data_IF_590025996079
#
_entry.id   IF_590025996079
#
_cell.length_a   1.000
_cell.length_b   1.000
_cell.length_c   1.000
_cell.angle_alpha   90.00
_cell.angle_beta   90.00
_cell.angle_gamma   90.00
#
_symmetry.space_group_name_H-M   'P 1'
#
loop_
_entity.id
_entity.type
_entity.pdbx_description
1 polymer ?
#
# COMPACT_ATOMS: atom_id res chain seq x y z
N UNK A 1 6.59 6.26 -3.57
CA UNK A 1 4.70 5.70 -3.43
C UNK A 1 4.28 6.17 -4.75
N UNK A 2 4.28 7.78 -4.65
CA UNK A 2 3.48 8.55 -6.01
C UNK A 2 4.21 7.76 -7.35
N UNK A 3 5.05 7.46 -7.52
CA UNK A 3 5.87 7.60 -9.31
C UNK A 3 6.38 5.97 -9.07
N UNK A 4 6.08 5.24 -7.87
CA UNK A 4 6.20 4.06 -7.78
C UNK A 4 4.98 3.22 -8.75
N UNK A 5 3.66 3.83 -7.58
CA UNK A 5 2.59 3.77 -7.74
C UNK A 5 2.19 2.10 -7.03
N UNK A 6 3.72 2.03 -5.91
CA UNK A 6 3.25 0.49 -5.45
C UNK A 6 4.03 0.60 -4.07
N UNK A 7 3.84 0.08 -2.90
CA UNK A 7 4.25 0.07 -1.50
C UNK A 7 5.12 -1.69 -1.83
N UNK A 8 5.67 -2.06 -0.81
CA UNK A 8 5.86 -3.13 -0.65
C UNK A 8 5.43 -4.47 -1.19
N UNK A 9 3.95 -4.09 -0.65
CA UNK A 9 3.11 -5.83 -0.42
C UNK A 9 2.08 -5.25 -1.86
N UNK A 10 1.82 -4.26 -1.96
CA UNK A 10 1.24 -4.19 -3.49
C UNK A 10 1.74 -4.51 -4.23
N UNK A 11 3.31 -4.60 -4.58
CA UNK A 11 3.96 -4.94 -5.64
C UNK A 11 3.81 -6.38 -6.06
N UNK A 12 3.58 -7.19 -5.08
CA UNK A 12 3.73 -8.79 -5.01
C UNK A 12 2.27 -9.18 -5.23
N UNK A 13 1.22 -8.22 -5.37
CA UNK A 13 -0.49 -8.42 -5.31
C UNK A 13 -0.52 -7.97 -6.97
N UNK A 14 0.03 -6.44 -7.36
CA UNK A 14 -0.01 -6.40 -8.66
C UNK A 14 0.97 -7.10 -9.50
N UNK A 15 1.79 -7.84 -9.08
CA UNK A 15 2.91 -9.30 -9.97
C UNK A 15 2.10 -10.06 -10.36
N UNK A 16 0.98 -10.89 -8.77
CA UNK A 16 -0.31 -11.42 -8.85
C UNK A 16 -1.35 -11.68 -10.39
N UNK A 17 -1.57 -9.87 -9.91
CA UNK A 17 -2.65 -9.29 -11.09
C UNK A 17 -2.19 -9.42 -12.49
N UNK A 18 -0.38 -9.70 -12.70
CA UNK A 18 -0.37 -9.74 -13.75
C UNK A 18 0.00 -8.13 -14.23
N UNK A 19 0.56 -7.03 -13.72
CA UNK A 19 0.82 -5.79 -13.65
C UNK A 19 1.94 -5.84 -14.27
N UNK A 20 2.49 -5.12 -15.66
CA UNK A 20 3.27 -5.37 -16.24
C UNK A 20 4.97 -4.19 -15.70
N UNK A 21 4.43 -3.13 -14.87
CA UNK A 21 4.94 -1.95 -13.88
C UNK A 21 5.40 -2.89 -12.65
N UNK A 22 4.97 -3.90 -12.52
CA UNK A 22 5.46 -4.50 -11.19
C UNK A 22 6.60 -5.54 -11.67
N UNK A 23 6.92 -5.73 -12.96
CA UNK A 23 8.28 -6.45 -13.41
C UNK A 23 9.27 -5.62 -13.28
N UNK A 24 8.80 -4.02 -12.76
CA UNK A 24 10.49 -3.40 -12.76
C UNK A 24 10.27 -3.07 -11.35
N UNK A 25 9.00 -2.65 -10.66
CA UNK A 25 9.03 -2.25 -9.34
C UNK A 25 9.95 -3.78 -8.49
N UNK A 26 9.80 -4.77 -8.66
CA UNK A 26 10.47 -5.66 -7.66
C UNK A 26 11.86 -5.92 -7.76
N UNK A 27 12.72 -5.66 -8.90
CA UNK A 27 14.17 -5.48 -8.88
C UNK A 27 14.58 -3.88 -8.52
N UNK A 28 13.51 -2.87 -8.79
CA UNK A 28 13.93 -1.39 -7.71
C UNK A 28 14.14 -1.44 -6.60
N UNK A 29 12.85 -2.36 -5.68
CA UNK A 29 12.84 -2.73 -4.36
C UNK A 29 14.21 -3.39 -4.20
N UNK A 30 14.72 -4.16 -4.86
CA UNK A 30 15.67 -4.95 -4.40
C UNK A 30 16.62 -4.55 -4.38
N UNK A 31 17.05 -3.75 -5.64
CA UNK A 31 17.91 -2.29 -5.55
C UNK A 31 17.98 -1.50 -4.30
N UNK A 32 17.03 -1.26 -3.93
CA UNK A 32 16.84 -0.52 -2.76
C UNK A 32 16.85 -0.96 -1.38
N UNK A 33 16.80 -2.16 -1.28
CA UNK A 33 16.79 -2.72 -0.02
C UNK A 33 18.43 -3.11 0.28
N UNK A 34 19.69 -3.60 -1.28
CA UNK A 34 20.71 -3.89 -1.04
C UNK A 34 21.13 -2.57 -0.57
N UNK A 35 20.84 -1.49 -1.35
CA UNK A 35 21.61 -0.31 -1.15
C UNK A 35 21.66 0.29 0.36
N UNK A 36 20.10 -0.02 1.28
CA UNK A 36 20.64 0.39 2.34
C UNK A 36 20.89 -1.11 3.07
N UNK A 37 21.48 -2.26 2.81
CA UNK A 37 22.27 -3.17 3.42
C UNK A 37 23.20 -2.80 3.73
N UNK A 38 24.06 -2.53 2.02
CA UNK A 38 25.20 -1.63 2.20
C UNK A 38 25.79 -0.41 2.93
N UNK A 39 24.87 0.33 2.94
CA UNK A 39 25.39 1.79 3.73
C UNK A 39 24.87 1.57 5.67
N UNK A 40 23.96 0.58 5.44
CA UNK A 40 23.94 0.15 7.48
C UNK A 40 25.06 -0.47 7.92
N UNK A 41 26.30 -0.88 7.00
CA UNK A 41 27.50 -0.93 7.40
C UNK A 41 28.25 0.10 7.54
N UNK A 42 28.12 1.39 7.28
CA UNK A 42 28.63 2.78 7.64
C UNK A 42 28.24 3.18 9.00
N UNK A 43 29.13 4.08 9.68
CA UNK A 43 28.86 5.08 10.80
C UNK A 43 27.29 5.97 10.30
N UNK A 44 27.55 6.42 8.76
CA UNK A 44 26.27 7.39 8.28
C UNK A 44 24.54 6.26 8.36
N UNK A 45 24.93 5.33 7.95
CA UNK A 45 24.02 4.47 7.68
C UNK A 45 22.91 4.05 9.25
N UNK A 46 24.34 3.84 10.23
CA UNK A 46 23.96 3.30 11.96
C UNK A 46 23.54 5.15 12.62
N UNK A 47 23.88 5.72 12.58
CA UNK A 47 23.65 6.69 12.74
C UNK A 47 22.23 7.87 12.37
N UNK A 48 21.81 7.11 11.23
CA UNK A 48 20.12 7.61 10.78
C UNK A 48 19.12 6.78 11.32
N UNK A 49 19.60 5.79 11.50
CA UNK A 49 18.82 4.62 12.76
C UNK A 49 18.48 5.05 14.07
N UNK A 50 19.56 5.82 14.37
CA UNK A 50 19.65 6.67 15.89
C UNK A 50 18.73 7.60 15.74
N UNK A 51 18.99 8.39 14.67
CA UNK A 51 18.66 9.84 15.21
C UNK A 51 17.11 9.92 14.97
N UNK A 52 16.38 9.35 14.90
CA UNK A 52 14.73 9.07 15.26
C UNK A 52 14.25 7.92 15.89
N UNK A 53 14.95 7.03 16.48
CA UNK A 53 14.24 6.00 17.02
C UNK A 53 14.13 6.33 18.31
N UNK A 54 12.38 6.30 18.68
CA UNK A 54 11.44 6.39 20.16
C UNK A 54 11.74 5.34 20.73
N UNK A 55 12.42 3.85 20.51
CA UNK A 55 12.50 2.91 20.97
C UNK A 55 11.15 2.46 21.52
N UNK A 56 11.24 2.37 22.46
CA UNK A 56 10.37 1.21 23.52
C UNK A 56 8.52 2.07 23.51
N UNK A 57 9.22 3.16 22.88
CA UNK A 57 7.80 4.12 23.41
C UNK A 57 6.28 3.71 23.11
N UNK A 58 5.52 3.63 23.88
CA UNK A 58 4.20 3.66 23.15
C UNK A 58 3.52 4.91 23.78
N UNK A 59 2.02 5.03 23.69
CA UNK A 59 1.34 6.19 23.47
C UNK A 59 1.11 6.98 24.89
N UNK A 60 1.14 5.40 25.92
CA UNK A 60 1.03 5.66 27.60
C UNK A 60 2.22 5.63 28.14
N UNK A 61 3.68 5.78 27.44
CA UNK A 61 4.93 5.90 28.23
C UNK A 61 5.30 4.75 27.55
N UNK A 62 6.67 4.36 28.56
CA UNK A 62 7.96 2.99 27.81
C UNK A 62 6.62 1.77 28.59
N UNK A 63 7.06 1.13 27.36
CA UNK A 63 6.51 -0.21 27.17
C UNK A 63 7.04 -1.24 28.26
N UNK A 64 7.53 -1.02 28.92
CA UNK A 64 8.47 -1.67 30.22
C UNK A 64 7.76 -1.74 31.56
N UNK A 65 6.81 -0.52 31.37
CA UNK A 65 5.69 0.11 32.11
C UNK A 65 4.19 0.70 31.94
N UNK A 66 4.15 -0.80 31.55
CA UNK A 66 2.60 -0.47 30.77
C UNK A 66 1.66 -0.12 31.49
N UNK A 67 0.50 1.04 31.84
CA UNK A 67 -0.06 1.41 32.65
C UNK A 67 -1.82 0.53 32.04
N UNK A 68 -1.64 -0.49 31.91
CA UNK A 68 -3.49 -1.35 30.71
C UNK A 68 -4.33 -0.47 30.28
N UNK A 69 -5.16 -0.19 31.94
CA UNK A 69 -6.16 0.56 31.80
C UNK A 69 -6.05 1.96 30.85
N UNK A 70 -5.38 2.50 31.21
CA UNK A 70 -4.63 3.99 30.07
C UNK A 70 -4.27 3.55 28.97
N UNK A 71 -3.50 2.80 28.72
CA UNK A 71 -3.67 2.43 27.32
C UNK A 71 -4.74 1.89 26.46
N UNK A 72 -5.31 1.49 27.04
CA UNK A 72 -6.40 0.92 26.52
C UNK A 72 -7.56 1.99 26.25
N UNK A 73 -7.59 3.21 27.04
CA UNK A 73 -8.26 4.24 26.87
C UNK A 73 -7.62 4.84 25.58
N UNK A 74 -6.50 5.01 25.55
CA UNK A 74 -6.30 5.96 24.59
C UNK A 74 -6.72 4.94 23.05
N UNK A 75 -6.14 3.79 23.16
CA UNK A 75 -6.51 3.32 22.68
C UNK A 75 -7.93 3.31 21.63
N UNK A 76 -9.08 3.17 22.76
CA UNK A 76 -10.57 3.42 22.38
C UNK A 76 -10.28 4.77 21.78
N UNK A 77 -9.99 5.75 22.44
CA UNK A 77 -10.03 7.55 21.96
C UNK A 77 -8.89 7.15 20.36
N UNK A 78 -7.85 6.66 19.98
CA UNK A 78 -7.86 6.32 18.86
C UNK A 78 -8.63 5.68 17.71
N UNK A 79 -9.25 4.71 18.13
CA UNK A 79 -9.81 4.25 17.14
C UNK A 79 -11.48 5.02 16.79
N UNK A 80 -11.80 5.67 17.79
CA UNK A 80 -12.50 6.84 17.56
C UNK A 80 -12.69 7.69 16.75
N UNK A 81 -11.20 8.33 17.06
CA UNK A 81 -10.43 9.74 15.88
C UNK A 81 -10.49 8.93 14.55
N UNK A 82 -10.11 8.04 14.61
CA UNK A 82 -9.96 6.93 12.74
C UNK A 82 -11.15 7.33 12.50
N UNK A 83 -12.47 6.41 13.26
CA UNK A 83 -13.41 6.34 12.47
C UNK A 83 -14.26 7.17 12.20
N UNK A 84 -13.95 8.35 12.93
CA UNK A 84 -14.48 9.73 12.71
C UNK A 84 -14.00 10.29 11.51
N UNK A 85 -12.93 10.10 11.39
CA UNK A 85 -12.23 10.85 10.08
C UNK A 85 -12.23 9.92 9.16
N UNK A 86 -12.88 9.04 9.12
CA UNK A 86 -13.26 8.03 8.12
C UNK A 86 -14.64 8.42 7.64
N UNK A 87 -15.37 8.12 8.31
CA UNK A 87 -17.05 9.27 8.29
C UNK A 87 -17.54 10.60 8.19
N UNK A 88 -16.14 11.26 8.21
CA UNK A 88 -16.48 12.87 8.21
C UNK A 88 -15.49 13.39 6.71
N UNK A 89 -14.46 12.80 6.40
CA UNK A 89 -13.65 12.73 5.86
C UNK A 89 -14.39 12.87 4.41
N UNK A 90 -14.42 13.72 3.45
CA UNK A 90 -15.41 13.85 1.91
C UNK A 90 -14.43 12.57 0.93
N UNK A 91 -14.97 12.39 0.24
CA UNK A 91 -14.30 11.30 -1.22
C UNK A 91 -13.49 11.67 -2.03
N UNK A 92 -13.62 13.09 -2.05
CA UNK A 92 -13.25 14.20 -3.03
C UNK A 92 -13.89 15.82 -2.46
N UNK A 93 -12.47 16.80 -3.22
CA UNK A 93 -12.43 17.74 -2.78
C UNK A 93 -14.31 18.47 -3.04
N UNK A 94 -14.79 18.92 -1.73
CA UNK A 94 -16.39 19.73 -2.37
C UNK A 94 -16.98 18.76 -2.17
N UNK A 95 -16.92 17.83 -2.08
CA UNK A 95 -17.65 16.74 -2.09
C UNK A 95 -18.91 16.50 -0.53
N UNK A 96 -19.75 15.91 -0.57
CA UNK A 96 -20.27 15.43 0.96
C UNK A 96 -19.23 14.33 1.96
N UNK A 97 -19.71 14.40 3.04
CA UNK A 97 -19.41 13.19 4.03
C UNK A 97 -20.08 11.93 3.77
N UNK A 98 -19.02 11.41 4.14
CA UNK A 98 -19.72 9.59 4.49
C UNK A 98 -21.05 9.23 5.26
N UNK A 99 -20.98 9.94 6.41
CA UNK A 99 -22.48 10.15 7.09
C UNK A 99 -23.64 10.65 6.79
N UNK A 100 -23.24 11.76 6.05
CA UNK A 100 -24.49 12.56 5.43
C UNK A 100 -24.92 11.89 3.92
N UNK A 101 -23.97 11.53 3.44
CA UNK A 101 -24.27 10.74 2.06
C UNK A 101 -25.16 9.45 3.03
N UNK A 102 -24.91 8.87 3.37
CA UNK A 102 -25.53 7.27 4.22
C UNK A 102 -26.74 7.88 4.81
N UNK A 103 -27.18 8.88 5.32
CA UNK A 103 -28.24 9.26 5.46
C UNK A 103 -29.25 9.72 4.91
N UNK A 104 -28.70 10.78 3.73
CA UNK A 104 -29.68 11.25 2.92
C UNK A 104 -29.90 10.85 1.58
N UNK A 105 -28.98 9.63 1.17
CA UNK A 105 -29.23 8.62 0.23
C UNK A 105 -28.90 9.54 -1.08
N UNK A 106 -28.41 10.28 -1.01
CA UNK A 106 -27.80 11.16 -1.96
C UNK A 106 -26.80 10.60 -2.60
N UNK A 107 -26.77 10.64 -4.14
CA UNK A 107 -25.82 10.23 -5.32
C UNK A 107 -24.94 11.51 -6.37
N UNK A 108 -23.97 11.87 -5.71
CA UNK A 108 -23.65 13.26 -6.55
C UNK A 108 -23.35 12.72 -7.78
N UNK A 109 -23.82 13.70 -8.83
CA UNK A 109 -23.31 13.24 -10.36
C UNK A 109 -21.66 13.38 -10.44
N UNK A 110 -21.01 13.60 -9.78
CA UNK A 110 -19.80 13.42 -9.97
C UNK A 110 -19.43 12.03 -9.53
N UNK A 111 -19.85 11.24 -8.31
CA UNK A 111 -19.82 10.11 -7.90
C UNK A 111 -19.97 8.99 -9.31
N UNK A 112 -21.03 9.82 -10.34
CA UNK A 112 -21.44 8.71 -11.35
C UNK A 112 -20.10 8.38 -12.39
N UNK A 113 -19.92 9.75 -12.55
CA UNK A 113 -18.69 9.85 -13.27
C UNK A 113 -17.16 8.92 -12.75
N UNK A 114 -17.18 9.60 -11.70
CA UNK A 114 -16.14 7.99 -11.01
C UNK A 114 -16.05 6.69 -11.13
N UNK A 115 -17.53 6.34 -11.13
CA UNK A 115 -18.30 5.00 -11.18
C UNK A 115 -17.96 4.83 -13.06
N UNK A 116 -18.08 5.22 -13.94
CA UNK A 116 -17.38 5.17 -15.04
C UNK A 116 -16.54 5.35 -15.83
N UNK A 117 -15.23 6.07 -14.83
CA UNK A 117 -14.01 6.33 -15.06
C UNK A 117 -13.70 4.87 -14.82
N UNK A 118 -13.88 4.39 -13.35
CA UNK A 118 -13.48 3.52 -12.82
C UNK A 118 -13.64 2.05 -13.96
N UNK A 119 -15.08 1.90 -14.42
CA UNK A 119 -15.10 0.82 -15.53
C UNK A 119 -14.49 0.84 -16.61
N UNK A 120 -14.20 2.42 -17.22
CA UNK A 120 -12.90 2.42 -17.83
C UNK A 120 -11.80 2.04 -18.03
N UNK A 121 -11.53 2.01 -16.58
CA UNK A 121 -9.86 1.91 -16.40
C UNK A 121 -9.66 0.01 -16.14
N UNK A 122 -10.64 -0.30 -15.42
CA UNK A 122 -10.88 -1.69 -15.53
C UNK A 122 -10.98 -2.59 -16.91
N UNK A 123 -11.61 -1.80 -17.68
CA UNK A 123 -11.70 -2.04 -19.68
C UNK A 123 -10.40 -2.15 -20.16
N UNK A 124 -9.37 -1.06 -19.85
CA UNK A 124 -8.30 -0.74 -20.98
C UNK A 124 -7.01 -1.93 -20.33
N UNK A 125 -7.09 -3.19 -18.76
CA UNK A 125 -6.18 -4.26 -18.79
C UNK A 125 -6.76 -5.26 -18.98
N UNK A 126 -8.21 -5.64 -19.16
CA UNK A 126 -8.47 -6.83 -19.08
C UNK A 126 -8.65 -7.95 -20.31
N UNK A 127 -7.76 -9.11 -20.03
CA UNK A 127 -7.91 -9.92 -20.86
C UNK A 127 -9.66 -10.46 -21.54
N UNK A 128 -10.53 -10.12 -22.01
CA UNK A 128 -11.52 -10.66 -22.45
C UNK A 128 -12.34 -10.94 -24.11
N UNK A 129 -11.46 -11.44 -25.09
CA UNK A 129 -12.33 -11.89 -25.73
C UNK A 129 -13.28 -13.65 -25.19
N UNK A 130 -14.49 -13.02 -25.69
CA UNK A 130 -15.06 -14.59 -25.18
C UNK A 130 -15.95 -14.84 -23.67
N UNK A 131 -16.46 -13.33 -23.55
CA UNK A 131 -16.92 -13.58 -21.97
C UNK A 131 -18.20 -14.07 -21.75
N UNK A 132 -19.07 -15.05 -20.94
CA UNK A 132 -20.44 -15.18 -20.38
C UNK A 132 -21.07 -13.98 -19.87
N UNK A 133 -22.30 -14.02 -20.91
CA UNK A 133 -22.80 -13.07 -20.46
C UNK A 133 -23.39 -12.14 -19.06
N UNK A 134 -23.02 -12.97 -18.55
CA UNK A 134 -23.16 -13.37 -16.90
C UNK A 134 -21.86 -12.25 -16.10
N UNK A 135 -21.46 -12.61 -16.61
CA UNK A 135 -20.23 -11.92 -15.84
C UNK A 135 -19.88 -10.53 -16.48
N UNK A 136 -20.39 -10.59 -18.24
CA UNK A 136 -20.05 -9.15 -18.38
C UNK A 136 -21.06 -8.00 -18.22
N UNK A 137 -22.60 -8.20 -17.35
CA UNK A 137 -23.15 -7.85 -16.42
C UNK A 137 -22.78 -7.58 -15.56
N UNK A 138 -22.24 -8.46 -14.47
CA UNK A 138 -21.48 -7.94 -12.82
C UNK A 138 -20.62 -7.00 -13.34
N UNK A 139 -19.41 -7.01 -14.04
CA UNK A 139 -18.92 -6.26 -14.25
C UNK A 139 -18.92 -4.92 -15.00
N UNK A 140 -19.58 -4.05 -15.62
CA UNK A 140 -20.33 -3.40 -16.08
C UNK A 140 -21.32 -2.74 -15.20
N UNK A 141 -21.95 -3.42 -14.51
CA UNK A 141 -23.67 -3.09 -13.72
C UNK A 141 -23.12 -3.00 -12.10
N UNK A 142 -22.51 -4.63 -11.71
CA UNK A 142 -22.25 -4.27 -10.17
C UNK A 142 -20.69 -3.79 -10.63
N UNK A 143 -19.90 -3.85 -10.32
CA UNK A 143 -18.31 -3.82 -10.29
C UNK A 143 -18.20 -2.03 -9.59
N UNK A 144 -18.78 -1.02 -10.25
CA UNK A 144 -18.77 0.12 -10.49
C UNK A 144 -19.63 0.76 -9.21
N UNK A 145 -20.70 0.22 -8.84
CA UNK A 145 -21.62 0.38 -7.72
C UNK A 145 -20.60 -0.32 -6.37
N UNK A 146 -20.60 1.42 -5.55
CA UNK A 146 -20.17 1.87 -4.80
C UNK A 146 -20.10 0.79 -3.25
N UNK A 147 -21.00 -0.06 -3.64
CA UNK A 147 -21.84 -1.10 -2.52
C UNK A 147 -21.18 -2.66 -3.11
N UNK A 148 -20.74 -2.49 -4.00
CA UNK A 148 -20.37 -4.20 -4.26
C UNK A 148 -19.79 -4.61 -3.50
N UNK A 149 -18.25 -4.34 -3.25
CA UNK A 149 -17.28 -4.26 -2.89
C UNK A 149 -17.73 -4.18 -1.38
N UNK A 150 -18.19 -3.51 -0.57
CA UNK A 150 -18.24 -2.83 0.58
C UNK A 150 -18.42 -4.05 1.92
N UNK A 151 -19.01 -5.16 1.35
CA UNK A 151 -19.54 -5.83 2.75
C UNK A 151 -18.35 -7.10 2.15
N UNK A 152 -17.30 -7.28 1.06
CA UNK A 152 -16.08 -7.87 1.03
C UNK A 152 -15.17 -6.91 1.51
N UNK A 153 -14.72 -5.60 1.29
CA UNK A 153 -13.73 -4.94 2.27
C UNK A 153 -13.98 -4.73 3.68
N UNK A 154 -15.32 -4.71 4.31
CA UNK A 154 -15.66 -5.08 5.81
C UNK A 154 -15.41 -6.58 6.45
N UNK A 155 -15.67 -7.11 5.43
CA UNK A 155 -14.77 -8.66 5.84
C UNK A 155 -13.47 -8.53 5.67
N UNK A 156 -12.92 -8.26 4.95
CA UNK A 156 -11.29 -8.79 5.04
C UNK A 156 -10.77 -7.74 5.85
N UNK A 157 -11.07 -6.50 5.84
CA UNK A 157 -10.76 -5.74 7.01
C UNK A 157 -10.61 -6.48 8.67
N UNK A 158 -11.71 -6.81 8.90
CA UNK A 158 -12.01 -7.48 10.33
C UNK A 158 -11.16 -9.12 9.91
N UNK A 159 -10.60 -9.68 9.11
CA UNK A 159 -10.03 -10.73 9.03
C UNK A 159 -8.21 -10.24 9.33
N UNK A 160 -8.60 -9.29 8.34
CA UNK A 160 -7.13 -9.01 8.34
C UNK A 160 -6.63 -7.78 9.86
N UNK A 161 -7.54 -7.20 10.54
CA UNK A 161 -7.40 -6.81 12.06
C UNK A 161 -7.15 -8.11 12.88
N UNK A 162 -8.14 -9.23 12.53
CA UNK A 162 -7.43 -10.14 14.00
C UNK A 162 -6.09 -11.07 13.75
N UNK A 163 -5.74 -11.01 12.08
CA UNK A 163 -4.51 -11.58 12.08
C UNK A 163 -3.43 -10.77 12.46
N UNK A 164 -3.66 -9.76 12.06
CA UNK A 164 -2.52 -8.67 12.74
C UNK A 164 -2.82 -9.21 14.55
N UNK A 165 -3.75 -8.67 14.61
CA UNK A 165 -3.44 -8.96 16.34
C UNK A 165 -3.05 -9.93 16.47
N UNK A 166 -3.33 -11.31 16.34
CA UNK A 166 -2.62 -13.06 16.59
C UNK A 166 -1.11 -12.27 15.97
N UNK A 167 -0.69 -12.05 15.46
CA UNK A 167 0.60 -11.81 14.41
C UNK A 167 1.31 -11.54 15.67
N UNK A 168 0.79 -10.52 16.21
CA UNK A 168 1.39 -9.39 17.57
C UNK A 168 1.55 -10.41 18.87
N UNK A 169 0.46 -11.32 19.02
CA UNK A 169 0.11 -12.36 20.05
C UNK A 169 1.53 -13.50 19.81
N UNK A 170 1.81 -13.83 19.02
CA UNK A 170 2.76 -14.60 18.30
C UNK A 170 3.72 -13.90 17.87
N UNK A 171 4.63 -13.13 18.58
CA UNK A 171 5.78 -11.74 18.92
C UNK A 171 6.10 -11.77 17.59
N UNK A 172 5.57 -11.29 16.39
CA UNK A 172 5.73 -10.91 15.10
C UNK A 172 5.02 -10.14 14.30
N UNK A 173 5.74 -8.58 13.75
CA UNK A 173 4.49 -8.10 13.55
C UNK A 173 4.03 -8.23 11.95
N UNK A 174 2.64 -7.73 11.57
CA UNK A 174 2.69 -8.06 9.97
C UNK A 174 2.97 -6.90 9.02
N UNK A 175 4.12 -7.34 8.45
CA UNK A 175 4.99 -6.59 7.42
C UNK A 175 5.67 -7.42 6.00
N UNK A 176 5.59 -6.54 5.13
CA UNK A 176 6.20 -7.25 3.90
C UNK A 176 7.72 -7.01 3.06
N UNK A 177 7.71 -5.50 3.58
CA UNK A 177 9.67 -5.04 3.06
C UNK A 177 10.79 -5.82 3.56
N UNK A 178 10.45 -6.73 4.67
CA UNK A 178 11.57 -7.59 5.52
C UNK A 178 11.76 -8.46 4.61
N UNK A 179 11.15 -9.04 3.49
CA UNK A 179 11.63 -10.18 2.70
C UNK A 179 11.78 -9.59 1.23
N UNK A 180 12.02 -8.69 1.00
CA UNK A 180 13.20 -7.97 0.17
C UNK A 180 14.61 -7.85 0.89
N UNK A 181 14.88 -7.59 1.76
CA UNK A 181 16.37 -7.19 2.40
C UNK A 181 16.39 -8.89 2.84
N UNK A 182 15.90 -9.64 3.15
CA UNK A 182 15.94 -11.00 3.39
C UNK A 182 16.83 -12.07 2.02
N UNK A 183 15.66 -11.35 1.22
CA UNK A 183 16.01 -12.09 -0.54
C UNK A 183 17.45 -11.49 -0.60
N UNK A 184 17.83 -10.46 -0.60
CA UNK A 184 19.03 -9.67 -0.56
C UNK A 184 19.85 -10.08 0.05
N UNK A 185 19.94 -10.23 1.33
CA UNK A 185 20.30 -10.76 2.49
C UNK A 185 21.21 -12.16 2.14
N UNK A 186 20.34 -13.30 1.48
CA UNK A 186 20.32 -14.29 1.51
C UNK A 186 21.37 -14.37 0.14
N UNK A 187 20.92 -13.77 -1.10
CA UNK A 187 21.43 -14.26 -2.32
C UNK A 187 22.38 -13.16 -2.94
N UNK A 188 22.31 -12.11 -2.73
CA UNK A 188 23.65 -11.08 -2.79
C UNK A 188 24.51 -10.35 -1.70
N UNK A 189 24.03 -10.26 -0.39
CA UNK A 189 24.92 -9.71 0.43
C UNK A 189 24.89 -10.65 1.55
N UNK A 190 25.62 -12.27 2.12
CA UNK A 190 25.14 -12.39 3.37
C UNK A 190 25.99 -12.44 4.32
N UNK A 191 27.22 -11.91 4.00
CA UNK A 191 28.09 -11.44 5.07
C UNK A 191 28.05 -10.41 5.97
N UNK A 192 27.11 -9.71 5.23
CA UNK A 192 26.41 -8.21 5.47
C UNK A 192 25.57 -8.31 6.89
N UNK A 193 26.23 -7.49 8.45
CA UNK A 193 25.71 -7.40 9.44
C UNK A 193 24.19 -7.35 9.49
N UNK A 194 23.73 -6.46 8.73
CA UNK A 194 22.15 -6.00 8.18
C UNK A 194 21.62 -7.31 7.83
N UNK A 195 22.20 -8.50 7.07
CA UNK A 195 21.81 -9.24 6.40
C UNK A 195 21.44 -10.54 7.54
N UNK A 196 22.06 -11.05 8.62
CA UNK A 196 22.21 -11.42 9.51
C UNK A 196 21.17 -11.20 10.34
N UNK A 197 20.61 -9.67 10.48
CA UNK A 197 19.44 -8.89 11.41
C UNK A 197 18.41 -9.33 10.63
N UNK A 198 18.25 -9.05 9.42
CA UNK A 198 17.45 -9.43 9.07
C UNK A 198 16.75 -11.18 8.41
N UNK A 199 17.82 -11.98 8.32
CA UNK A 199 17.62 -13.49 8.50
C UNK A 199 17.02 -13.63 10.12
N UNK A 200 17.51 -13.23 10.69
CA UNK A 200 16.35 -13.48 12.03
C UNK A 200 15.03 -12.50 12.29
N UNK A 201 14.62 -11.68 11.52
CA UNK A 201 13.27 -10.74 11.84
C UNK A 201 12.28 -10.98 11.28
N UNK A 202 12.78 -11.89 9.75
CA UNK A 202 11.88 -11.90 8.72
C UNK A 202 10.94 -13.03 9.37
N UNK A 203 11.39 -14.05 9.65
CA UNK A 203 10.08 -15.07 10.46
C UNK A 203 9.30 -15.69 9.02
N UNK A 204 7.78 -15.21 9.70
CA UNK A 204 7.13 -15.07 8.73
C UNK A 204 6.34 -14.46 6.93
N UNK A 205 6.88 -13.17 6.99
CA UNK A 205 7.06 -12.47 6.43
C UNK A 205 6.94 -12.90 4.75
N UNK A 206 8.09 -13.67 4.39
CA UNK A 206 8.14 -14.01 3.07
C UNK A 206 6.98 -14.79 2.79
N UNK A 207 6.43 -15.65 3.78
CA UNK A 207 4.93 -16.51 3.73
C UNK A 207 4.14 -15.85 3.07
N UNK A 208 4.09 -14.48 4.09
CA UNK A 208 2.83 -13.77 3.89
C UNK A 208 2.76 -13.04 2.60
N UNK A 209 4.20 -12.47 2.20
CA UNK A 209 4.51 -12.36 0.70
C UNK A 209 4.09 -13.02 -0.45
N UNK A 210 4.15 -14.42 0.19
CA UNK A 210 4.00 -15.35 -0.95
C UNK A 210 2.48 -15.48 -1.40
N UNK A 211 1.45 -15.35 -0.11
CA UNK A 211 0.48 -15.43 0.14
C UNK A 211 -0.30 -14.35 -0.75
N UNK A 212 -0.08 -12.86 -0.53
CA UNK A 212 -0.16 -11.50 -0.99
C UNK A 212 -0.17 -11.97 -2.48
N UNK A 213 0.84 -12.58 -3.29
CA UNK A 213 0.76 -12.51 -4.56
C UNK A 213 -0.13 -13.81 -5.07
N UNK A 214 -0.19 -15.03 -4.37
CA UNK A 214 -0.99 -16.07 -4.60
C UNK A 214 -2.24 -15.59 -4.85
N UNK A 215 -3.28 -14.73 -3.60
CA UNK A 215 -4.29 -14.72 -3.17
C UNK A 215 -4.55 -13.53 -4.22
N UNK A 216 -3.48 -12.67 -4.65
CA UNK A 216 -3.91 -11.99 -6.04
C UNK A 216 -4.05 -12.74 -7.28
N UNK A 217 -2.77 -13.62 -7.50
CA UNK A 217 -3.21 -14.55 -8.79
C UNK A 217 -4.50 -15.27 -8.80
N UNK A 218 -4.84 -15.93 -7.87
CA UNK A 218 -5.81 -16.56 -7.61
C UNK A 218 -7.74 -15.84 -8.26
N UNK A 219 -7.55 -14.66 -7.18
CA UNK A 219 -8.45 -13.75 -7.44
C UNK A 219 -8.58 -13.24 -8.79
N UNK A 220 -7.43 -13.03 -9.59
CA UNK A 220 -7.48 -11.94 -10.87
C UNK A 220 -7.33 -13.31 -11.66
N UNK A 221 -7.55 -14.78 -11.70
CA UNK A 221 -7.57 -15.81 -12.79
C UNK A 221 -9.02 -16.36 -12.40
N UNK A 222 -9.67 -16.76 -11.13
CA UNK A 222 -10.78 -17.32 -10.53
C UNK A 222 -11.73 -16.58 -10.25
N UNK A 223 -11.69 -15.34 -9.67
CA UNK A 223 -12.38 -14.97 -9.52
C UNK A 223 -12.83 -13.31 -9.85
N UNK A 224 -12.63 -12.23 -10.04
CA UNK A 224 -12.10 -10.98 -10.65
C UNK A 224 -12.37 -11.42 -12.26
N UNK A 225 -11.65 -12.58 -12.69
CA UNK A 225 -11.21 -12.46 -13.55
C UNK A 225 -10.68 -11.31 -14.73
N UNK A 226 -9.20 -10.59 -14.25
CA UNK A 226 -8.59 -9.81 -14.09
C UNK A 226 -7.19 -9.80 -14.49
N UNK A 227 -6.88 -11.20 -14.77
CA UNK A 227 -5.36 -10.64 -15.02
C UNK A 227 -5.20 -9.96 -16.38
N UNK A 228 -4.36 -8.83 -16.00
CA UNK A 228 -3.84 -8.26 -17.08
C UNK A 228 -2.57 -8.96 -17.82
N UNK A 229 -1.85 -10.06 -17.90
CA UNK A 229 -0.94 -10.60 -18.54
C UNK A 229 0.54 -9.44 -18.66
N UNK A 230 0.68 -8.54 -18.50
CA UNK A 230 1.88 -7.89 -18.40
C UNK A 230 1.23 -7.63 -19.84
N UNK A 231 0.53 -6.90 -20.15
CA UNK A 231 0.11 -5.78 -21.27
C UNK A 231 0.93 -4.09 -20.89
N UNK A 232 1.05 -3.32 -22.00
CA UNK A 232 1.69 -2.64 -22.07
C UNK A 232 0.62 -1.57 -21.51
N UNK A 233 -0.20 -1.61 -20.04
CA UNK A 233 -0.85 -0.93 -19.81
C UNK A 233 -0.48 0.21 -19.12
N UNK A 234 -0.48 1.86 -19.04
CA UNK A 234 -0.06 2.81 -18.36
C UNK A 234 -1.26 3.25 -17.52
N UNK A 235 -1.23 3.42 -16.19
CA UNK A 235 -2.00 4.09 -15.47
C UNK A 235 -2.39 5.17 -15.84
N UNK A 236 -3.57 6.34 -16.06
CA UNK A 236 -3.77 7.60 -16.64
C UNK A 236 -3.61 8.32 -15.71
N UNK A 237 -3.13 8.30 -14.55
CA UNK A 237 -2.39 9.64 -14.12
C UNK A 237 -0.92 9.97 -14.80
N UNK A 238 -0.31 8.56 -14.44
CA UNK A 238 0.78 8.84 -15.46
C UNK A 238 0.83 8.79 -16.81
N UNK A 239 0.17 8.81 -17.39
CA UNK A 239 0.29 8.47 -19.07
C UNK A 239 -0.21 10.36 -19.46
N UNK A 240 -1.61 10.68 -18.28
CA UNK A 240 -1.68 12.42 -19.04
C UNK A 240 -0.72 12.97 -18.19
N UNK A 241 0.05 12.71 -17.52
CA UNK A 241 1.50 13.83 -17.05
C UNK A 241 2.57 13.47 -17.92
N UNK A 242 3.03 12.39 -17.97
CA UNK A 242 4.41 12.21 -18.74
C UNK A 242 4.18 11.43 -19.92
N UNK A 243 3.14 11.18 -20.49
CA UNK A 243 2.85 10.63 -21.86
C UNK A 243 2.84 9.28 -21.96
N UNK A 244 2.47 8.33 -22.71
CA UNK A 244 2.59 7.16 -22.95
C UNK A 244 3.72 6.07 -23.23
N UNK A 245 4.57 6.80 -22.98
CA UNK A 245 5.98 6.02 -23.00
C UNK A 245 6.38 4.89 -22.51
N UNK A 246 6.57 3.51 -22.98
CA UNK A 246 6.17 2.59 -21.95
C UNK A 246 7.90 2.44 -20.97
N UNK A 247 8.85 3.06 -21.43
CA UNK A 247 10.78 3.24 -20.77
C UNK A 247 10.11 4.38 -20.13
N UNK A 248 9.36 5.27 -20.05
CA UNK A 248 9.59 6.02 -19.02
C UNK A 248 8.80 5.48 -17.88
N UNK A 249 8.10 4.54 -17.96
CA UNK A 249 7.11 4.17 -16.83
C UNK A 249 7.56 3.28 -16.08
N UNK A 250 8.83 2.49 -17.14
CA UNK A 250 9.12 1.67 -16.48
C UNK A 250 10.64 1.80 -15.85
N UNK A 251 11.35 2.99 -16.37
CA UNK A 251 12.15 3.46 -15.40
C UNK A 251 11.52 4.01 -14.21
N UNK A 252 10.35 4.78 -14.20
CA UNK A 252 10.09 5.48 -12.60
C UNK A 252 9.64 4.52 -11.87
N UNK A 253 8.96 3.59 -12.11
CA UNK A 253 8.43 2.04 -11.40
C UNK A 253 9.50 1.69 -10.78
N UNK A 254 10.40 1.08 -11.00
CA UNK A 254 12.08 0.92 -11.24
C UNK A 254 12.46 1.74 -10.16
N UNK A 255 12.74 3.26 -9.90
CA UNK A 255 13.33 4.33 -9.29
C UNK A 255 12.59 4.49 -8.07
N UNK A 256 11.08 4.60 -8.21
CA UNK A 256 10.36 5.10 -7.39
C UNK A 256 9.99 3.67 -6.27
N UNK A 257 10.58 2.50 -7.00
CA UNK A 257 10.65 1.49 -5.72
C UNK A 257 11.84 1.27 -4.95
N UNK A 258 13.06 1.57 -5.43
CA UNK A 258 14.19 1.71 -5.17
C UNK A 258 14.56 2.57 -3.81
N UNK A 259 13.71 3.92 -4.16
CA UNK A 259 13.33 4.62 -3.11
C UNK A 259 12.58 4.26 -1.96
N UNK A 260 11.38 3.79 -2.52
CA UNK A 260 10.52 3.10 -1.31
C UNK A 260 11.17 2.27 -0.54
N UNK A 261 11.68 1.39 -0.88
CA UNK A 261 12.18 0.17 -0.14
C UNK A 261 13.53 0.70 0.56
N UNK A 262 14.06 1.39 -0.45
CA UNK A 262 15.22 1.98 0.79
C UNK A 262 14.94 2.58 1.82
N UNK A 263 13.87 3.35 2.03
CA UNK A 263 13.73 4.85 3.04
C UNK A 263 12.48 3.52 4.27
N UNK A 264 12.18 2.51 3.34
CA UNK A 264 11.19 1.52 4.52
C UNK A 264 11.97 0.94 4.99
N UNK A 265 13.12 0.61 4.67
CA UNK A 265 14.66 -0.34 5.47
C UNK A 265 15.52 0.39 6.39
N UNK A 266 15.78 1.71 5.89
CA UNK A 266 16.03 2.81 6.90
C UNK A 266 15.20 3.48 8.28
N UNK A 267 13.81 3.23 7.81
CA UNK A 267 12.40 3.33 8.61
C UNK A 267 12.66 2.19 9.77
N UNK A 268 12.92 0.88 9.28
CA UNK A 268 12.66 0.05 10.23
C UNK A 268 11.51 -0.65 10.24
N UNK A 269 10.52 -0.59 8.91
CA UNK A 269 9.43 -1.21 8.54
C UNK A 269 8.82 -0.11 7.30
N UNK A 270 7.61 -0.74 6.86
CA UNK A 270 6.74 -0.03 5.61
C UNK A 270 5.72 0.13 6.39
N UNK A 271 4.56 0.59 5.26
CA UNK A 271 2.98 0.61 5.50
C UNK A 271 2.59 -0.31 6.60
N UNK A 272 2.74 -1.41 6.57
CA UNK A 272 1.93 -2.64 7.17
C UNK A 272 2.95 -2.77 8.53
N UNK A 273 4.08 -2.64 8.13
CA UNK A 273 4.75 -2.88 9.85
C UNK A 273 4.74 -1.69 10.65
N UNK A 274 4.53 -0.31 10.35
CA UNK A 274 4.84 0.47 11.43
C UNK A 274 3.38 1.36 11.30
N UNK A 275 2.55 1.36 9.96
CA UNK A 275 1.22 1.99 10.01
C UNK A 275 0.40 1.10 10.71
N UNK A 276 0.01 0.11 10.09
CA UNK A 276 -1.41 -0.97 10.56
C UNK A 276 -0.70 -1.79 11.79
N UNK A 277 0.62 -2.40 11.83
CA UNK A 277 0.93 -3.19 13.20
C UNK A 277 1.47 -1.95 14.52
N UNK A 278 2.51 -1.46 14.12
CA UNK A 278 2.98 -0.23 14.98
C UNK A 278 1.74 0.13 15.50
N UNK A 279 0.83 0.71 14.70
CA UNK A 279 -0.60 1.70 14.80
C UNK A 279 -1.64 1.15 15.81
N UNK A 280 -1.53 -0.54 15.89
CA UNK A 280 -2.25 -1.08 16.79
C UNK A 280 -1.43 -1.13 18.04
N UNK A 281 -0.35 -1.04 18.02
CA UNK A 281 0.61 -1.48 19.41
C UNK A 281 0.50 -0.32 19.93
N UNK A 282 -0.16 1.15 19.83
CA UNK A 282 0.09 2.39 20.24
C UNK A 282 1.29 2.69 19.87
N UNK A 283 2.56 2.21 19.35
CA UNK A 283 4.09 2.74 19.05
C UNK A 283 4.02 4.02 18.84
N UNK A 284 4.77 4.80 19.09
CA UNK A 284 4.88 6.46 19.32
C UNK A 284 5.45 6.77 17.67
N UNK A 285 6.93 5.60 17.41
CA UNK A 285 7.48 5.56 16.15
C UNK A 285 6.75 5.38 15.11
N UNK A 286 5.10 4.57 15.16
CA UNK A 286 4.38 4.10 14.07
C UNK A 286 3.43 5.56 14.33
N UNK A 287 2.98 6.28 15.09
CA UNK A 287 2.51 7.75 14.11
C UNK A 287 3.53 8.78 13.75
N UNK A 288 4.75 8.63 14.33
CA UNK A 288 5.64 9.59 13.67
C UNK A 288 5.79 9.31 12.11
N UNK A 289 6.16 7.90 12.07
CA UNK A 289 5.79 7.74 10.82
C UNK A 289 4.90 7.40 9.84
N UNK A 290 3.68 7.23 10.43
CA UNK A 290 2.67 7.68 9.64
C UNK A 290 2.49 8.86 9.45
N UNK A 291 2.35 9.92 10.34
CA UNK A 291 2.57 11.48 9.71
C UNK A 291 3.58 11.61 8.54
N UNK A 292 4.87 11.53 8.90
CA UNK A 292 5.98 11.71 7.73
C UNK A 292 5.37 11.12 6.38
N UNK A 293 5.32 9.95 7.18
CA UNK A 293 4.59 8.83 4.88
C UNK A 293 3.97 9.71 4.61
N UNK A 294 2.78 9.97 5.13
CA UNK A 294 1.01 10.91 4.89
C UNK A 294 1.79 11.98 4.07
N UNK A 295 2.17 12.70 4.93
CA UNK A 295 2.84 14.35 4.58
C UNK A 295 3.44 14.30 3.09
N UNK A 296 4.62 13.23 3.05
CA UNK A 296 5.81 13.02 1.99
C UNK A 296 4.59 12.97 0.87
N UNK A 297 3.91 11.67 0.90
CA UNK A 297 2.98 11.09 0.26
C UNK A 297 2.27 12.43 -0.62
N UNK A 298 1.36 13.20 0.29
CA UNK A 298 0.21 14.28 -0.33
C UNK A 298 1.78 15.17 -1.19
N UNK A 299 2.68 15.44 -0.31
CA UNK A 299 4.03 16.68 -1.10
C UNK A 299 4.36 15.88 -2.39
N UNK A 300 4.92 14.63 -2.42
CA UNK A 300 5.43 13.65 -3.54
C UNK A 300 4.20 13.87 -4.43
N UNK A 301 3.03 13.36 -4.51
CA UNK A 301 2.12 13.07 -5.81
C UNK A 301 1.64 14.75 -5.97
N UNK A 302 1.54 16.12 -5.16
CA UNK A 302 1.28 17.07 -5.51
C UNK A 302 2.03 17.81 -6.54
N UNK A 303 3.61 17.14 -6.01
CA UNK A 303 4.94 18.08 -7.19
C UNK A 303 5.07 17.36 -8.17
N UNK A 304 5.27 15.38 -8.32
CA UNK A 304 4.96 14.83 -9.59
C UNK A 304 4.04 14.92 -10.49
N UNK A 305 2.46 15.02 -9.85
CA UNK A 305 1.18 14.71 -10.96
C UNK A 305 0.77 16.59 -11.03
N UNK A 306 1.15 17.21 -10.24
CA UNK A 306 0.11 19.10 -10.53
C UNK A 306 -0.88 18.91 -10.16
N UNK A 307 -1.74 19.56 -11.55
CA UNK A 307 -3.28 19.15 -11.89
C UNK A 307 -3.37 18.23 -12.99
N UNK A 308 -2.54 17.43 -13.22
CA UNK A 308 -2.96 16.53 -14.35
C UNK A 308 -4.28 15.70 -13.82
N UNK A 309 -5.05 15.10 -14.63
CA UNK A 309 -6.04 14.56 -14.28
C UNK A 309 -5.73 12.91 -14.33
N UNK A 310 -6.40 12.84 -13.25
CA UNK A 310 -6.08 11.00 -13.41
C UNK A 310 -7.09 10.06 -13.64
N UNK A 311 -7.92 10.60 -14.45
CA UNK A 311 -9.31 9.95 -15.83
C UNK A 311 -8.51 9.21 -16.68
N UNK A 312 -9.56 8.16 -16.70
CA UNK A 312 -9.01 7.33 -18.15
C UNK A 312 -9.03 8.22 -19.23
N UNK A 313 -9.85 9.20 -19.21
CA UNK A 313 -10.26 10.17 -20.69
C UNK A 313 -10.18 11.67 -19.74
N UNK A 314 -9.17 12.08 -19.79
CA UNK A 314 -9.28 13.50 -19.43
C UNK A 314 -10.38 14.13 -20.07
N UNK A 315 -10.79 15.37 -19.46
CA UNK A 315 -11.91 16.51 -20.00
C UNK A 315 -11.17 17.14 -21.12
N UNK A 316 -11.46 17.41 -21.93
CA UNK A 316 -11.00 18.19 -23.17
C UNK A 316 -10.75 20.06 -22.93
N UNK A 317 -11.00 20.32 -21.04
CA UNK A 317 -10.73 21.34 -20.73
C UNK A 317 -9.71 21.62 -19.11
N UNK A 318 -8.91 20.43 -19.13
CA UNK A 318 -7.92 20.62 -18.23
C UNK A 318 -6.76 21.28 -19.00
#
# INVERSE_FOLDING_TARGET
MAVSGYVPGSELMALGEGRRDALYALPGGLLGAAAWTMLYQTAVGRWLVHTANLGNLIASGPIDRIHPTFTFVIAVGYAIALLALVMFLPRYAGGRSFIVRAVRGDSDALDQEFVADTAAYLAEGSFYEGRSRWLSRVIKDDVPNSNFFSPMKLGMSAVVGVAAVLAIFFRQIFGESTTYSWVVGNLLLPDFEYSKIMAKRAGWEPLSDMGTFVGALLTALFISRYFQGFRPVIPPSWRNRFGSSLGKRAIASFGGSCVVMFGARMAGGCASGHILSGGVQMAASAWLFTLAVSTSMIVTARVVYGDSSEKCKPDDRA
#
